data_IF_778872623405
#
_entry.id   IF_778872623405
#
_cell.length_a   1.000
_cell.length_b   1.000
_cell.length_c   1.000
_cell.angle_alpha   90.00
_cell.angle_beta   90.00
_cell.angle_gamma   90.00
#
_symmetry.space_group_name_H-M   'P 1'
#
loop_
_entity.id
_entity.type
_entity.pdbx_description
1 polymer ?
#
# COMPACT_ATOMS: atom_id res chain seq x y z
N UNK A 1 23.10 -47.20 40.29
CA UNK A 1 22.48 -47.13 38.52
C UNK A 1 21.56 -45.89 38.70
N UNK A 2 22.08 -45.15 39.42
CA UNK A 2 21.44 -43.09 38.75
C UNK A 2 21.97 -42.68 37.71
N UNK A 3 23.06 -42.81 36.88
CA UNK A 3 23.66 -41.91 35.94
C UNK A 3 23.09 -42.04 34.59
N UNK A 4 22.31 -43.07 34.24
CA UNK A 4 21.71 -43.41 32.96
C UNK A 4 20.29 -42.51 32.99
N UNK A 5 19.88 -42.17 33.82
CA UNK A 5 18.51 -40.95 33.78
C UNK A 5 18.73 -39.54 33.72
N UNK A 6 19.82 -39.24 34.10
CA UNK A 6 20.50 -37.73 34.33
C UNK A 6 20.76 -37.80 32.39
N UNK A 7 21.66 -38.65 32.09
CA UNK A 7 22.31 -38.52 30.76
C UNK A 7 20.88 -37.93 30.05
N UNK A 8 19.84 -38.83 29.94
CA UNK A 8 18.55 -38.99 28.89
C UNK A 8 18.35 -37.43 29.43
N UNK A 9 17.58 -37.11 30.27
CA UNK A 9 17.41 -34.90 30.28
C UNK A 9 18.03 -34.37 30.07
N UNK A 10 19.53 -34.76 30.28
CA UNK A 10 20.65 -33.35 29.70
C UNK A 10 20.69 -33.76 28.00
N UNK A 11 20.07 -34.79 27.37
CA UNK A 11 20.22 -35.06 26.11
C UNK A 11 18.83 -34.29 25.51
N UNK A 12 17.88 -34.76 26.30
CA UNK A 12 16.59 -34.02 25.89
C UNK A 12 16.53 -32.67 26.01
N UNK A 13 17.19 -32.16 26.85
CA UNK A 13 17.73 -30.47 27.24
C UNK A 13 18.04 -29.79 26.22
N UNK A 14 19.41 -30.50 25.26
CA UNK A 14 20.39 -30.27 23.93
C UNK A 14 19.31 -30.35 23.45
N UNK A 15 18.56 -31.42 22.86
CA UNK A 15 17.71 -31.36 21.62
C UNK A 15 16.23 -30.34 21.75
N UNK A 16 16.03 -30.13 23.12
CA UNK A 16 14.97 -28.87 23.18
C UNK A 16 15.75 -27.46 22.69
N UNK A 17 16.71 -27.43 23.18
CA UNK A 17 17.60 -26.31 22.71
C UNK A 17 18.31 -26.09 20.83
N UNK A 18 18.46 -26.92 20.62
CA UNK A 18 18.22 -27.20 18.91
C UNK A 18 16.89 -27.30 18.39
N UNK A 19 16.09 -27.73 18.54
CA UNK A 19 14.68 -27.72 18.45
C UNK A 19 14.36 -26.02 18.29
N UNK A 20 14.57 -24.86 19.21
CA UNK A 20 14.09 -23.82 19.75
C UNK A 20 14.94 -23.06 18.64
N UNK A 21 16.38 -23.16 18.16
CA UNK A 21 17.03 -22.14 17.57
C UNK A 21 16.47 -22.39 16.29
N UNK A 22 16.59 -23.54 15.59
CA UNK A 22 16.39 -23.85 14.25
C UNK A 22 14.57 -23.17 14.09
N UNK A 23 13.09 -23.45 14.97
CA UNK A 23 12.37 -22.94 14.59
C UNK A 23 12.30 -21.62 15.15
N UNK A 24 13.27 -20.62 16.04
CA UNK A 24 13.40 -19.37 15.81
C UNK A 24 14.18 -18.50 14.81
N UNK A 25 15.08 -19.30 13.93
CA UNK A 25 15.55 -18.86 12.93
C UNK A 25 14.67 -18.78 11.55
N UNK A 26 13.71 -20.07 11.91
CA UNK A 26 12.45 -20.01 10.30
C UNK A 26 11.86 -18.57 10.15
N UNK A 27 11.43 -18.52 11.52
CA UNK A 27 10.43 -17.28 11.72
C UNK A 27 10.80 -16.09 11.33
N UNK A 28 12.02 -16.01 11.43
CA UNK A 28 12.99 -14.48 10.91
C UNK A 28 12.83 -14.46 9.40
N UNK A 29 13.20 -15.83 9.13
CA UNK A 29 12.98 -15.69 7.40
C UNK A 29 11.62 -15.42 6.39
N UNK A 30 10.62 -16.34 7.25
CA UNK A 30 9.09 -15.68 7.03
C UNK A 30 8.81 -14.20 7.21
N UNK A 31 9.25 -13.74 7.90
CA UNK A 31 8.83 -13.04 8.45
C UNK A 31 9.67 -11.81 7.20
N UNK A 32 11.06 -11.50 7.29
CA UNK A 32 11.44 -11.32 5.75
C UNK A 32 11.18 -11.33 4.68
N UNK A 33 10.70 -12.79 4.09
CA UNK A 33 10.05 -12.46 2.89
C UNK A 33 8.42 -12.25 2.71
N UNK A 34 7.93 -12.06 3.54
CA UNK A 34 6.49 -11.05 3.88
C UNK A 34 6.86 -9.81 3.50
N UNK A 35 8.11 -9.17 4.10
CA UNK A 35 8.29 -7.56 4.13
C UNK A 35 8.58 -7.36 3.16
N UNK A 36 9.36 -8.17 2.23
CA UNK A 36 10.09 -8.30 0.81
C UNK A 36 9.15 -7.88 -0.27
N UNK A 37 8.17 -9.02 -0.09
CA UNK A 37 6.55 -9.33 -0.76
C UNK A 37 5.63 -7.53 -0.83
N UNK A 38 5.26 -7.77 0.66
CA UNK A 38 4.61 -6.17 1.08
C UNK A 38 5.31 -5.13 0.40
N UNK A 39 6.14 -4.55 0.47
CA UNK A 39 7.60 -3.55 -0.71
C UNK A 39 7.21 -3.56 -1.90
N UNK A 40 7.60 -5.13 -2.50
CA UNK A 40 7.57 -5.31 -3.83
C UNK A 40 5.98 -5.07 -4.43
N UNK A 41 5.09 -5.43 -3.58
CA UNK A 41 3.26 -4.93 -3.69
C UNK A 41 3.32 -3.15 -4.04
N UNK A 42 3.72 -2.54 -2.77
CA UNK A 42 3.65 -1.08 -2.82
C UNK A 42 4.44 -0.50 -3.97
N UNK A 43 5.72 -1.15 -4.47
CA UNK A 43 6.76 -0.47 -5.58
C UNK A 43 5.39 -0.94 -6.40
N UNK A 44 4.88 -1.95 -7.21
CA UNK A 44 3.51 -1.93 -8.16
C UNK A 44 3.12 -1.05 -7.99
N UNK A 45 1.74 -0.42 -7.05
CA UNK A 45 1.02 0.23 -6.89
C UNK A 45 1.35 1.73 -7.10
N UNK A 46 2.52 1.74 -6.28
CA UNK A 46 3.10 3.06 -6.74
C UNK A 46 3.81 4.04 -8.27
N UNK A 47 4.37 2.93 -8.57
CA UNK A 47 4.20 2.67 -10.33
C UNK A 47 3.54 3.19 -11.41
N UNK A 48 1.89 2.30 -10.48
CA UNK A 48 1.22 2.45 -11.51
C UNK A 48 0.09 3.99 -11.32
N UNK A 49 0.45 4.48 -10.11
CA UNK A 49 -0.09 5.76 -9.89
C UNK A 49 0.97 6.69 -10.36
N UNK A 50 2.18 6.59 -10.61
CA UNK A 50 2.85 7.45 -11.39
C UNK A 50 2.48 7.14 -12.67
N UNK A 51 2.50 6.12 -13.35
CA UNK A 51 2.32 6.28 -14.77
C UNK A 51 0.49 6.96 -15.02
N UNK A 52 0.02 6.75 -14.09
CA UNK A 52 -1.47 7.36 -14.28
C UNK A 52 -1.41 8.68 -14.25
N UNK A 53 -0.84 9.10 -13.24
CA UNK A 53 -0.54 10.47 -13.15
C UNK A 53 0.61 11.67 -14.05
N UNK A 54 1.25 10.64 -14.72
CA UNK A 54 2.27 11.19 -16.05
C UNK A 54 1.38 11.46 -17.09
N UNK A 55 0.13 10.37 -17.31
CA UNK A 55 -0.96 10.31 -18.31
C UNK A 55 -1.86 11.24 -17.94
N UNK A 56 -2.06 12.19 -16.97
CA UNK A 56 -3.00 13.21 -16.64
C UNK A 56 -2.30 14.73 -16.44
N UNK A 57 -0.88 14.44 -16.38
CA UNK A 57 -0.27 15.66 -16.49
C UNK A 57 0.04 16.35 -18.15
N UNK A 58 0.31 14.92 -18.80
CA UNK A 58 0.25 14.85 -20.07
C UNK A 58 -0.77 15.65 -20.74
N UNK A 59 -2.31 15.30 -20.27
CA UNK A 59 -3.74 15.35 -20.60
C UNK A 59 -3.75 17.10 -20.54
N UNK A 60 -3.49 17.29 -19.12
CA UNK A 60 -3.71 18.48 -18.66
C UNK A 60 -2.71 19.75 -19.50
N UNK A 61 -1.75 19.49 -20.18
CA UNK A 61 -0.73 20.16 -21.13
C UNK A 61 -1.07 20.34 -21.99
N UNK A 62 -1.47 19.13 -23.19
CA UNK A 62 -1.85 19.27 -24.79
C UNK A 62 -2.85 18.98 -24.84
N UNK A 63 -3.94 18.96 -23.47
CA UNK A 63 -5.30 18.68 -24.13
C UNK A 63 -6.62 19.72 -23.81
N UNK A 64 -6.69 21.19 -24.79
CA UNK A 64 -7.42 21.73 -24.14
C UNK A 64 -8.42 21.21 -23.65
N UNK A 65 -9.25 20.33 -24.21
CA UNK A 65 -11.35 20.08 -24.22
C UNK A 65 -10.55 19.15 -22.82
N UNK A 66 -9.82 18.67 -22.43
CA UNK A 66 -9.75 18.18 -21.09
C UNK A 66 -9.56 19.30 -20.02
N UNK A 67 -8.97 20.09 -20.56
CA UNK A 67 -8.25 21.48 -19.25
C UNK A 67 -9.53 22.24 -19.29
N UNK A 68 -10.78 22.26 -20.50
CA UNK A 68 -11.88 23.16 -19.96
C UNK A 68 -12.60 22.43 -19.11
N UNK A 69 -12.74 20.73 -19.36
CA UNK A 69 -13.77 20.35 -18.99
C UNK A 69 -13.27 19.99 -17.16
N UNK A 70 -12.23 20.17 -16.89
CA UNK A 70 -11.78 20.20 -15.75
C UNK A 70 -12.30 21.36 -14.55
N UNK A 71 -11.62 22.44 -15.70
CA UNK A 71 -11.94 23.94 -15.10
C UNK A 71 -13.64 24.30 -14.68
N UNK A 72 -14.70 23.26 -15.92
CA UNK A 72 -16.17 23.43 -15.67
C UNK A 72 -16.38 22.70 -14.62
N UNK A 73 -16.07 21.46 -14.13
CA UNK A 73 -16.39 20.38 -13.37
C UNK A 73 -15.75 20.22 -12.17
N UNK A 74 -14.41 20.73 -12.12
CA UNK A 74 -13.90 20.53 -10.89
C UNK A 74 -13.77 21.77 -10.15
N UNK A 75 -13.54 22.90 -10.81
CA UNK A 75 -13.48 24.52 -10.11
C UNK A 75 -14.58 25.03 -10.37
N UNK A 76 -15.44 24.93 -11.52
CA UNK A 76 -16.70 25.72 -10.95
C UNK A 76 -16.05 27.00 -12.36
N UNK A 77 -15.29 27.16 -12.92
CA UNK A 77 -14.78 28.21 -13.81
C UNK A 77 -16.04 28.16 -15.01
N UNK A 78 -15.99 29.56 -15.65
CA UNK A 78 -16.88 29.50 -16.51
C UNK A 78 -16.12 30.76 -17.34
N UNK A 79 -15.96 30.72 -18.66
CA UNK A 79 -16.01 31.77 -19.53
C UNK A 79 -16.46 33.19 -19.02
N UNK A 80 -15.58 34.28 -19.07
CA UNK A 80 -16.27 35.76 -18.34
C UNK A 80 -17.33 35.99 -19.57
N UNK A 81 -17.56 35.62 -21.00
CA UNK A 81 -19.09 36.12 -21.67
C UNK A 81 -20.23 34.89 -21.20
N UNK A 82 -19.68 34.27 -20.03
CA UNK A 82 -20.63 32.64 -19.84
C UNK A 82 -21.82 33.31 -18.75
N UNK A 83 -23.17 32.90 -19.01
CA UNK A 83 -23.44 33.02 -17.39
C UNK A 83 -24.06 31.74 -17.04
N UNK A 84 -23.70 31.61 -15.62
CA UNK A 84 -23.86 30.52 -14.65
C UNK A 84 -24.89 30.35 -13.67
N UNK A 85 -25.38 29.49 -14.31
CA UNK A 85 -27.19 29.47 -13.02
C UNK A 85 -26.49 28.58 -12.15
N UNK A 86 -26.77 28.81 -11.10
CA UNK A 86 -26.43 27.49 -9.59
C UNK A 86 -28.06 27.31 -9.05
N UNK A 87 -28.97 26.72 -9.06
CA UNK A 87 -29.60 26.06 -8.88
C UNK A 87 -29.56 25.99 -7.05
N UNK A 88 -30.02 26.29 -6.22
CA UNK A 88 -30.17 26.50 -4.99
C UNK A 88 -31.96 26.02 -4.86
N UNK A 89 -31.66 24.86 -3.67
CA UNK A 89 -33.27 23.95 -3.45
C UNK A 89 -33.52 25.27 -2.47
N UNK A 90 -34.59 25.14 -2.56
CA UNK A 90 -35.48 26.45 -1.38
C UNK A 90 -35.37 25.71 -0.41
N UNK A 91 -34.95 26.46 0.89
CA UNK A 91 -35.01 25.51 2.53
C UNK A 91 -36.28 25.63 2.21
N UNK A 92 -37.42 24.86 2.47
CA UNK A 92 -38.47 24.72 3.01
C UNK A 92 -38.87 25.41 4.46
N UNK A 93 -39.50 26.54 4.37
CA UNK A 93 -39.30 26.46 5.84
C UNK A 93 -41.11 26.85 6.53
#
# INVERSE_FOLDING_TARGET
MVKKKTGRWVLLGAAAIVIAALAASNINLYRVYRRTKQLQARVGELNGSIDSLSREIARLKSDTTYIERMAREKLGMARTDEKVYKFVEEENR
#
